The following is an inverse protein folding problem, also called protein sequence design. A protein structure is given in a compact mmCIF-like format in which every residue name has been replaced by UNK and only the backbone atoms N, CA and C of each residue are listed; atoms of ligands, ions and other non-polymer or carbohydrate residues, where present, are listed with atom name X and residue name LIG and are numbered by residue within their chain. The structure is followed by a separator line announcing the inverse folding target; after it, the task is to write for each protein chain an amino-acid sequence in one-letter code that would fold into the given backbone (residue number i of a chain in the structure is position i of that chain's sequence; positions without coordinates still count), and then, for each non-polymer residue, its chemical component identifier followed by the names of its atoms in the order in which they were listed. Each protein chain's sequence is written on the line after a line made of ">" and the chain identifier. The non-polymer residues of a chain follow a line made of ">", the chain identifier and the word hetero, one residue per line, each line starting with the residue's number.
data_IF_137154681628
#
_entry.id   IF_137154681628
#
_cell.length_a   1.000
_cell.length_b   1.000
_cell.length_c   1.000
_cell.angle_alpha   90.00
_cell.angle_beta   90.00
_cell.angle_gamma   90.00
#
_symmetry.space_group_name_H-M   'P 1'
#
loop_
_entity.id
_entity.type
_entity.pdbx_description
1 polymer ?
#
# COMPACT_ATOMS: atom_id res chain seq x y z
N UNK A 1 15.70 3.78 -18.42
CA UNK A 1 14.07 4.00 -18.55
C UNK A 1 13.16 2.57 -17.93
N UNK A 2 14.09 1.31 -17.43
CA UNK A 2 13.46 -0.33 -17.22
C UNK A 2 13.11 0.51 -15.54
N UNK A 3 14.03 0.44 -14.65
CA UNK A 3 13.99 0.30 -13.41
C UNK A 3 13.22 1.63 -12.99
N UNK A 4 12.78 2.89 -13.26
CA UNK A 4 12.18 3.92 -12.66
C UNK A 4 10.68 2.76 -13.21
N UNK A 5 10.10 2.40 -14.56
CA UNK A 5 8.71 1.64 -14.53
C UNK A 5 8.73 0.91 -13.59
N UNK A 6 9.95 -0.55 -13.07
CA UNK A 6 9.28 -1.37 -12.42
C UNK A 6 9.22 -0.87 -10.84
N UNK A 7 9.86 0.15 -10.60
CA UNK A 7 9.29 0.97 -9.93
C UNK A 7 7.81 2.22 -9.21
N UNK A 8 7.54 2.11 -10.38
CA UNK A 8 6.22 2.65 -10.22
C UNK A 8 5.23 1.33 -10.60
N UNK A 9 5.50 0.43 -11.32
CA UNK A 9 4.48 -0.82 -11.37
C UNK A 9 4.34 -1.67 -9.57
N UNK A 10 5.61 -1.40 -9.12
CA UNK A 10 5.76 -2.46 -7.79
C UNK A 10 4.97 -1.48 -7.10
N UNK A 11 5.02 0.21 -6.95
CA UNK A 11 4.55 0.94 -5.73
C UNK A 11 3.01 1.01 -6.01
N UNK A 12 2.33 0.78 -7.00
CA UNK A 12 0.81 0.43 -7.59
C UNK A 12 0.28 -0.64 -7.37
N UNK A 13 0.80 -1.88 -7.05
CA UNK A 13 1.34 -3.29 -6.75
C UNK A 13 0.99 -3.15 -5.13
N UNK A 14 1.52 -2.31 -4.07
CA UNK A 14 1.72 -2.24 -3.20
C UNK A 14 0.46 -1.71 -2.43
N UNK A 15 0.63 -0.42 -3.16
CA UNK A 15 -0.73 0.20 -2.87
C UNK A 15 -2.25 -0.88 -2.76
N UNK A 16 -2.43 -1.46 -4.09
CA UNK A 16 -3.56 -2.32 -4.54
C UNK A 16 -3.45 -3.53 -3.10
N UNK A 17 -2.11 -3.87 -2.70
CA UNK A 17 -2.10 -4.70 -1.55
C UNK A 17 -2.83 -4.42 -0.26
N UNK A 18 -2.23 -3.29 0.09
CA UNK A 18 -2.20 -2.45 0.89
C UNK A 18 -3.99 -2.39 1.03
N UNK A 19 -4.51 -2.10 0.16
CA UNK A 19 -6.07 -1.59 -0.03
C UNK A 19 -6.98 -2.74 0.38
N UNK A 20 -6.30 -3.91 -0.29
CA UNK A 20 -6.96 -5.25 0.46
C UNK A 20 -6.85 -6.19 1.48
N UNK A 21 -6.37 -5.66 2.37
CA UNK A 21 -5.48 -5.58 3.57
C UNK A 21 -6.54 -5.35 4.56
N UNK A 22 -6.81 -4.17 4.07
CA UNK A 22 -7.57 -2.78 4.96
C UNK A 22 -9.32 -3.86 4.86
N UNK A 23 -9.45 -3.90 3.23
CA UNK A 23 -10.59 -4.40 2.99
C UNK A 23 -10.27 -5.53 4.05
N UNK A 24 -9.41 -6.52 4.00
CA UNK A 24 -9.81 -8.41 4.71
C UNK A 24 -10.10 -7.90 6.19
N UNK A 25 -9.47 -6.51 6.77
CA UNK A 25 -9.67 -6.45 8.22
C UNK A 25 -10.95 -5.97 8.34
N UNK A 26 -11.37 -4.61 7.52
CA UNK A 26 -12.96 -4.56 7.46
C UNK A 26 -14.11 -5.70 7.42
N UNK A 27 -13.64 -6.47 7.05
CA UNK A 27 -14.62 -7.79 6.80
C UNK A 27 -14.40 -8.92 8.06
N UNK A 28 -13.46 -8.73 8.42
CA UNK A 28 -12.85 -9.59 9.98
C UNK A 28 -13.67 -8.94 11.50
N UNK A 29 -13.55 -7.72 10.76
CA UNK A 29 -14.50 -6.73 11.93
C UNK A 29 -16.06 -7.22 11.95
N UNK A 30 -16.02 -6.84 11.06
CA UNK A 30 -17.99 -6.79 10.81
C UNK A 30 -18.33 -8.00 11.00
N UNK A 31 -18.03 -9.21 10.45
CA UNK A 31 -18.36 -10.39 10.59
C UNK A 31 -17.49 -11.54 11.52
N UNK A 32 -17.33 -11.17 12.88
CA UNK A 32 -16.35 -12.41 13.37
C UNK A 32 -17.15 -13.57 13.83
N UNK A 33 -16.50 -14.71 13.90
CA UNK A 33 -16.80 -15.82 13.68
C UNK A 33 -16.75 -15.56 15.29
N UNK A 34 -18.17 -16.16 15.83
CA UNK A 34 -18.63 -16.57 17.22
C UNK A 34 -17.66 -17.80 17.65
N UNK A 35 -16.77 -18.38 17.29
CA UNK A 35 -16.62 -19.36 17.51
C UNK A 35 -14.59 -19.17 17.58
N UNK A 36 -14.42 -18.00 17.64
CA UNK A 36 -13.33 -17.16 17.40
C UNK A 36 -12.93 -17.06 18.99
N UNK A 37 -12.36 -18.34 19.45
CA UNK A 37 -11.84 -18.29 20.97
C UNK A 37 -11.20 -17.37 21.93
N UNK A 38 -10.65 -16.44 20.81
CA UNK A 38 -9.42 -15.60 20.72
C UNK A 38 -10.04 -14.13 20.78
N UNK A 39 -11.60 -14.15 20.12
CA UNK A 39 -12.36 -12.61 19.83
C UNK A 39 -12.27 -11.94 21.20
N UNK A 40 -12.32 -12.26 21.84
CA UNK A 40 -12.22 -10.63 23.65
C UNK A 40 -10.86 -10.26 23.76
N UNK A 41 -9.64 -11.16 23.00
CA UNK A 41 -8.13 -9.72 23.42
C UNK A 41 -7.85 -9.11 21.95
N UNK A 42 -8.49 -9.40 21.14
CA UNK A 42 -8.36 -8.68 19.84
C UNK A 42 -8.44 -7.79 19.88
N UNK A 43 -7.58 -6.11 19.97
CA UNK A 43 -7.30 -5.05 20.10
C UNK A 43 -6.82 -4.76 18.45
N UNK A 44 -7.83 -4.21 17.76
CA UNK A 44 -8.15 -3.46 16.09
C UNK A 44 -7.07 -2.62 15.99
N UNK A 45 -7.03 -1.41 16.54
CA UNK A 45 -6.01 -0.69 16.81
C UNK A 45 -4.15 -1.08 16.22
N UNK A 46 -3.42 -1.48 17.34
CA UNK A 46 -2.31 -1.60 17.17
C UNK A 46 -2.07 -2.65 15.90
N UNK A 47 -2.98 -3.30 15.62
CA UNK A 47 -2.89 -4.31 14.13
C UNK A 47 -3.24 -3.44 13.11
N UNK A 48 -3.79 -2.65 12.79
CA UNK A 48 -3.94 -1.97 11.41
C UNK A 48 -2.96 -0.86 11.64
N UNK A 49 -2.39 -0.64 12.18
CA UNK A 49 -1.18 0.56 12.57
C UNK A 49 -0.43 -0.14 12.14
N UNK A 50 0.01 -1.39 12.37
CA UNK A 50 0.98 -2.39 12.02
C UNK A 50 0.81 -2.76 10.26
N UNK A 51 -0.33 -3.03 9.84
CA UNK A 51 -0.88 -2.80 8.37
C UNK A 51 -0.51 -1.74 7.51
N UNK A 52 -0.46 -0.51 8.19
CA UNK A 52 -0.24 1.09 7.54
C UNK A 52 1.46 0.64 7.26
N UNK A 53 1.81 0.59 8.63
CA UNK A 53 3.21 0.79 8.86
C UNK A 53 4.11 -0.15 7.43
N UNK A 54 3.33 -1.69 7.16
CA UNK A 54 3.94 -2.36 6.48
C UNK A 54 3.36 -2.30 4.78
N UNK A 55 2.49 -1.83 4.88
CA UNK A 55 1.96 -1.82 3.53
C UNK A 55 1.93 -0.27 2.73
N UNK A 56 1.81 0.63 3.58
CA UNK A 56 1.91 2.43 2.99
C UNK A 56 3.13 2.90 2.83
N UNK A 57 4.17 2.71 4.13
CA UNK A 57 5.54 2.87 3.70
C UNK A 57 6.04 2.64 2.73
N UNK A 58 6.05 1.10 2.62
CA UNK A 58 7.13 0.55 1.15
C UNK A 58 6.71 1.34 0.19
N UNK A 59 5.09 1.66 -0.63
CA UNK A 59 4.40 1.71 -1.41
C UNK A 59 4.82 3.40 -1.48
N UNK A 60 4.42 3.94 -0.61
CA UNK A 60 4.97 5.21 -0.55
C UNK A 60 6.46 5.75 -0.93
N UNK A 61 7.28 5.31 -0.32
CA UNK A 61 8.69 5.21 -0.58
C UNK A 61 9.03 4.82 -1.86
N UNK A 62 8.72 3.81 -2.82
CA UNK A 62 8.81 3.70 -3.87
C UNK A 62 8.20 4.87 -5.03
N UNK A 63 6.84 5.02 -4.47
CA UNK A 63 6.21 6.40 -5.11
C UNK A 63 6.88 7.53 -5.22
N UNK A 64 7.61 7.95 -3.78
CA UNK A 64 8.66 9.15 -3.85
C UNK A 64 10.06 8.97 -4.81
N UNK A 65 10.21 7.93 -4.59
CA UNK A 65 11.96 7.43 -5.29
C UNK A 65 11.53 7.27 -7.03
N UNK A 66 10.30 6.95 -7.37
CA UNK A 66 9.97 6.82 -8.88
C UNK A 66 9.84 8.21 -9.46
N UNK A 67 9.05 9.33 -8.59
CA UNK A 67 8.94 10.35 -9.04
C UNK A 67 10.37 11.03 -8.77
N UNK A 68 10.86 11.35 -8.45
CA UNK A 68 12.39 11.93 -8.20
C UNK A 68 13.51 11.45 -9.40
N UNK A 69 13.28 10.12 -9.61
CA UNK A 69 13.86 9.70 -10.69
C UNK A 69 13.17 10.29 -12.02
N UNK A 70 11.87 10.35 -12.10
CA UNK A 70 11.39 10.38 -13.62
C UNK A 70 11.70 12.15 -13.45
N UNK A 71 11.85 12.56 -12.70
CA UNK A 71 12.06 14.44 -12.70
C UNK A 71 13.49 14.57 -13.26
N UNK A 72 14.83 13.78 -12.89
CA UNK A 72 16.41 13.55 -12.24
C UNK A 72 16.70 12.97 -14.44
N UNK A 73 15.80 11.83 -14.41
CA UNK A 73 16.10 11.47 -15.92
C UNK A 73 15.09 11.79 -17.36
N UNK A 74 13.73 12.28 -16.96
CA UNK A 74 13.04 12.56 -17.93
C UNK A 74 11.77 11.86 -18.39
N UNK A 75 11.44 11.19 -17.62
CA UNK A 75 10.40 9.77 -17.94
C UNK A 75 9.28 10.38 -17.37
N UNK A 76 8.79 10.58 -18.86
CA UNK A 76 7.48 11.35 -18.92
C UNK A 76 6.24 10.22 -18.56
N UNK A 77 6.34 9.06 -19.36
CA UNK A 77 5.16 8.18 -18.72
C UNK A 77 4.90 8.15 -17.38
N UNK A 78 5.75 7.84 -16.12
CA UNK A 78 6.52 7.92 -14.46
C UNK A 78 5.92 9.03 -14.31
N UNK A 79 6.40 9.97 -14.68
CA UNK A 79 5.87 11.34 -14.50
C UNK A 79 4.46 11.34 -13.92
N UNK A 80 3.46 10.86 -15.43
CA UNK A 80 2.18 10.91 -15.52
C UNK A 80 1.98 9.80 -14.66
N UNK A 81 1.88 8.75 -14.48
CA UNK A 81 1.41 7.85 -13.53
C UNK A 81 1.48 7.80 -12.10
N UNK A 82 2.49 8.93 -12.04
CA UNK A 82 2.30 9.53 -10.71
C UNK A 82 1.68 10.64 -10.22
N UNK A 83 1.78 11.28 -10.80
CA UNK A 83 0.94 13.09 -10.68
C UNK A 83 -0.72 12.18 -11.39
N UNK A 84 -1.27 11.10 -11.85
CA UNK A 84 -2.43 10.89 -12.27
C UNK A 84 -2.95 10.22 -10.95
N UNK A 85 -2.44 9.36 -10.34
CA UNK A 85 -2.01 8.82 -8.82
C UNK A 85 -2.39 9.73 -7.70
N UNK A 86 -1.89 10.81 -7.81
CA UNK A 86 -1.90 11.96 -6.32
C UNK A 86 -0.73 12.08 -6.10
#
# INVERSE_FOLDING_TARGET
>A
MAIEKWLAVTGVALFAMFVGEMVSVYYFMTDVPEDFQFGSDFDPNPKILQFISIGVAPAGILAGLSYLMSRRYGSKSVGYLIIAGG
#
